data_IF_919493541164
#
_entry.id   IF_919493541164
#
_cell.length_a   1.000
_cell.length_b   1.000
_cell.length_c   1.000
_cell.angle_alpha   90.00
_cell.angle_beta   90.00
_cell.angle_gamma   90.00
#
_symmetry.space_group_name_H-M   'P 1'
#
loop_
_entity.id
_entity.type
_entity.pdbx_description
1 polymer ?
#
# COMPACT_ATOMS: atom_id res chain seq x y z
N UNK A 1 -13.23 3.91 -9.49
CA UNK A 1 -12.68 3.90 -7.09
C UNK A 1 -11.20 4.42 -7.57
N UNK A 2 -10.99 5.30 -7.46
CA UNK A 2 -9.61 5.82 -7.19
C UNK A 2 -8.49 4.49 -6.16
N UNK A 3 -7.63 3.86 -6.12
CA UNK A 3 -6.74 2.53 -5.19
C UNK A 3 -5.25 3.78 -5.14
N UNK A 4 -5.63 4.88 -5.40
CA UNK A 4 -4.30 5.57 -5.62
C UNK A 4 -3.72 5.92 -4.04
N UNK A 5 -5.04 6.38 -3.48
CA UNK A 5 -4.50 7.40 -2.35
C UNK A 5 -4.75 6.22 -0.93
N UNK A 6 -3.65 6.29 -0.21
CA UNK A 6 -3.92 5.20 0.98
C UNK A 6 -3.20 5.26 2.25
N UNK A 7 -3.34 5.42 2.98
CA UNK A 7 -3.14 6.24 4.13
C UNK A 7 -2.62 4.97 5.05
N UNK A 8 -1.26 4.31 5.69
CA UNK A 8 -1.39 3.38 6.91
C UNK A 8 -2.10 3.71 7.99
N UNK A 9 -2.27 2.57 8.72
CA UNK A 9 -2.83 2.68 9.73
C UNK A 9 -1.72 1.82 10.86
N UNK A 10 -0.88 2.28 11.82
CA UNK A 10 0.21 1.77 12.99
C UNK A 10 -0.20 1.90 14.13
N UNK A 11 0.54 0.75 15.07
CA UNK A 11 -0.09 0.98 16.18
C UNK A 11 1.09 1.43 17.09
N UNK A 12 1.02 1.76 18.37
CA UNK A 12 2.41 2.52 19.26
C UNK A 12 3.73 1.94 18.87
N UNK A 13 3.80 0.92 18.32
CA UNK A 13 5.06 0.15 17.88
C UNK A 13 5.27 0.37 16.55
N UNK A 14 4.52 0.82 15.63
CA UNK A 14 4.70 1.38 14.24
C UNK A 14 4.06 0.16 13.60
N UNK A 15 3.67 -0.92 14.16
CA UNK A 15 3.11 -1.93 13.18
C UNK A 15 2.03 -1.69 12.31
N UNK A 16 1.85 -2.16 11.11
CA UNK A 16 0.94 -2.23 10.30
C UNK A 16 -0.20 -2.81 10.47
N UNK A 17 -1.45 -2.18 11.10
CA UNK A 17 -2.50 -2.81 11.33
C UNK A 17 -4.02 -2.49 10.79
N UNK A 18 -3.38 -1.93 9.31
CA UNK A 18 -4.62 -1.28 8.95
C UNK A 18 -4.30 -0.12 7.69
N UNK A 19 -4.81 -0.46 6.71
CA UNK A 19 -5.25 0.74 5.77
C UNK A 19 -6.62 1.44 5.73
N UNK A 20 -6.47 3.24 5.28
CA UNK A 20 -7.56 4.00 5.13
C UNK A 20 -7.59 3.88 3.21
N UNK A 21 -8.29 4.37 2.80
CA UNK A 21 -8.21 4.30 1.05
C UNK A 21 -9.28 5.90 1.46
N UNK A 22 -8.72 7.00 1.02
CA UNK A 22 -9.11 8.17 0.74
C UNK A 22 -10.73 7.89 -0.11
N UNK A 23 -10.70 7.35 -1.01
CA UNK A 23 -12.04 7.12 -1.43
C UNK A 23 -13.22 6.33 -1.07
N UNK A 24 -12.96 5.64 0.31
CA UNK A 24 -13.35 5.14 1.37
C UNK A 24 -14.03 6.28 2.20
N UNK A 25 -13.58 7.10 2.57
CA UNK A 25 -13.52 8.47 3.20
C UNK A 25 -13.78 9.85 3.09
N UNK A 26 -13.89 9.89 1.73
CA UNK A 26 -14.45 11.18 0.78
C UNK A 26 -15.47 11.97 0.85
N UNK A 27 -16.52 11.06 1.55
CA UNK A 27 -17.72 11.39 1.16
C UNK A 27 -17.45 11.76 2.93
N UNK A 28 -16.99 11.94 4.30
CA UNK A 28 -16.81 12.69 4.83
C UNK A 28 -15.71 13.46 5.54
N UNK A 29 -15.15 13.81 4.37
CA UNK A 29 -14.16 14.84 4.45
C UNK A 29 -14.69 16.41 4.22
N UNK A 30 -15.87 16.38 4.06
CA UNK A 30 -16.35 17.90 4.11
C UNK A 30 -18.01 17.96 4.99
N UNK A 31 -18.22 16.69 5.39
CA UNK A 31 -18.99 16.33 7.19
C UNK A 31 -18.37 16.67 8.02
N UNK A 32 -18.16 18.02 8.66
CA UNK A 32 -17.23 18.06 9.26
C UNK A 32 -17.93 17.64 10.31
N UNK A 33 -19.55 18.72 10.73
CA UNK A 33 -20.19 17.66 12.11
C UNK A 33 -20.32 16.40 11.90
N UNK A 34 -19.62 15.45 11.32
CA UNK A 34 -19.28 13.57 11.49
C UNK A 34 -18.10 13.56 12.04
N UNK A 35 -17.12 13.97 12.16
CA UNK A 35 -15.86 14.00 12.48
C UNK A 35 -15.59 13.41 14.03
N UNK A 36 -16.52 13.73 14.88
CA UNK A 36 -16.37 13.71 16.29
C UNK A 36 -16.72 11.84 16.29
N UNK A 37 -17.50 11.65 15.41
CA UNK A 37 -18.32 10.42 15.29
C UNK A 37 -17.63 9.17 15.09
N UNK A 38 -16.61 9.12 13.78
CA UNK A 38 -15.59 8.38 13.39
C UNK A 38 -14.53 8.63 14.11
N UNK A 39 -14.21 7.03 14.46
CA UNK A 39 -12.51 6.67 14.65
C UNK A 39 -11.76 6.26 13.19
N UNK A 40 -10.41 5.96 13.80
CA UNK A 40 -9.81 5.42 12.63
C UNK A 40 -10.13 3.92 12.22
N UNK A 41 -10.05 3.59 13.42
CA UNK A 41 -10.72 2.17 13.58
C UNK A 41 -11.71 1.60 12.54
N UNK A 42 -12.83 2.37 12.86
CA UNK A 42 -14.14 2.31 12.02
C UNK A 42 -13.66 2.08 10.67
N UNK A 43 -13.16 3.09 9.98
CA UNK A 43 -12.88 3.85 8.47
C UNK A 43 -11.17 2.59 7.89
N UNK A 44 -10.59 2.25 8.98
CA UNK A 44 -9.64 0.99 8.21
C UNK A 44 -10.11 -0.14 8.08
N UNK A 45 -8.83 -0.49 7.21
CA UNK A 45 -9.49 -2.26 6.63
C UNK A 45 -8.27 -2.60 6.19
N UNK A 46 -8.64 -4.23 6.85
CA UNK A 46 -6.89 -4.74 6.91
C UNK A 46 -6.29 -4.74 5.07
N UNK A 47 -5.04 -4.70 4.86
CA UNK A 47 -4.21 -4.76 3.62
C UNK A 47 -4.89 -6.03 2.83
N UNK A 48 -4.96 -5.57 2.05
CA UNK A 48 -5.02 -6.42 0.62
C UNK A 48 -3.90 -7.23 0.57
N UNK A 49 -2.68 -7.27 1.01
CA UNK A 49 -1.47 -7.72 0.92
C UNK A 49 -0.26 -6.98 1.43
N UNK A 50 0.25 -7.30 2.07
CA UNK A 50 1.44 -6.74 2.52
C UNK A 50 2.94 -7.60 1.93
N UNK A 51 3.71 -6.07 1.40
CA UNK A 51 5.03 -6.93 1.23
C UNK A 51 6.36 -6.86 2.02
N UNK A 52 7.55 -7.51 2.06
CA UNK A 52 8.32 -7.84 2.81
C UNK A 52 9.57 -6.89 1.83
N UNK A 53 10.06 -6.59 3.22
CA UNK A 53 11.80 -5.89 1.81
C UNK A 53 12.26 -7.23 1.09
N UNK A 54 12.58 -8.46 2.13
CA UNK A 54 13.18 -9.16 1.48
C UNK A 54 11.90 -9.86 0.33
N UNK A 55 11.27 -9.65 -0.40
CA UNK A 55 10.55 -10.30 -1.53
C UNK A 55 11.23 -9.92 -2.46
N UNK A 56 11.40 -11.11 -3.46
CA UNK A 56 11.83 -10.73 -4.78
C UNK A 56 11.06 -9.71 -5.80
N UNK A 57 11.79 -9.43 -6.61
CA UNK A 57 10.99 -8.71 -7.73
C UNK A 57 9.61 -9.30 -8.29
N UNK A 58 10.01 -10.73 -8.66
CA UNK A 58 9.13 -11.16 -9.06
C UNK A 58 8.08 -11.59 -8.58
N UNK A 59 8.00 -12.07 -7.14
CA UNK A 59 7.25 -11.95 -6.22
C UNK A 59 6.54 -11.05 -5.68
N UNK A 60 7.23 -9.92 -5.80
CA UNK A 60 6.61 -8.44 -5.90
C UNK A 60 5.18 -7.92 -7.24
N UNK A 61 5.89 -8.20 -8.30
CA UNK A 61 5.10 -8.15 -9.35
C UNK A 61 3.78 -9.23 -9.46
N UNK A 62 3.92 -10.17 -8.99
CA UNK A 62 2.85 -11.43 -8.35
C UNK A 62 1.53 -10.80 -7.75
N UNK A 63 2.38 -10.37 -6.75
CA UNK A 63 1.28 -9.60 -5.61
C UNK A 63 0.29 -8.65 -6.49
N UNK A 64 1.45 -7.52 -7.12
CA UNK A 64 0.08 -6.40 -8.04
C UNK A 64 -0.87 -7.17 -8.49
N UNK A 65 -0.30 -8.34 -9.35
CA UNK A 65 -1.52 -8.78 -10.83
C UNK A 65 -2.41 -9.12 -9.73
N UNK A 66 -1.90 -9.79 -8.66
CA UNK A 66 -3.37 -10.75 -8.36
C UNK A 66 -4.37 -10.00 -7.61
N UNK A 67 -3.31 -8.71 -6.70
CA UNK A 67 -4.61 -7.80 -5.63
C UNK A 67 -5.00 -6.69 -7.03
N UNK A 68 -4.62 -6.77 -8.04
CA UNK A 68 -5.11 -5.46 -8.77
C UNK A 68 -4.89 -3.82 -8.32
N UNK A 69 -3.76 -4.11 -7.26
CA UNK A 69 -3.46 -2.13 -6.80
C UNK A 69 -2.78 -1.67 -7.28
N UNK A 70 -2.70 -0.20 -7.11
CA UNK A 70 -1.27 0.34 -7.33
C UNK A 70 -0.01 0.55 -6.28
N UNK A 71 -1.00 0.61 -5.16
CA UNK A 71 0.11 1.02 -4.28
C UNK A 71 -0.24 -0.44 -2.97
N UNK A 72 0.77 -0.99 -2.58
CA UNK A 72 1.10 -1.93 -1.51
C UNK A 72 2.36 -1.75 -0.34
N UNK A 73 1.61 -1.68 1.00
CA UNK A 73 2.34 -1.67 1.95
C UNK A 73 3.56 -2.65 2.35
N UNK A 74 4.98 -1.59 2.39
CA UNK A 74 5.56 -2.84 2.80
C UNK A 74 5.69 -2.61 4.43
N UNK A 75 6.34 -4.12 4.70
CA UNK A 75 6.61 -4.49 6.25
C UNK A 75 8.33 -4.71 6.45
N UNK A 76 8.96 -4.79 7.58
CA UNK A 76 9.84 -5.38 7.99
C UNK A 76 9.58 -6.67 8.58
N UNK A 77 10.84 -7.38 9.16
CA UNK A 77 10.44 -8.58 9.80
C UNK A 77 9.96 -8.96 10.68
N UNK A 78 9.62 -7.57 11.69
CA UNK A 78 9.03 -7.46 12.92
C UNK A 78 7.17 -7.17 12.63
N UNK A 79 7.23 -6.58 11.49
CA UNK A 79 5.58 -6.29 10.95
C UNK A 79 5.80 -4.69 11.09
N UNK A 80 6.60 -3.80 11.50
CA UNK A 80 7.02 -2.57 11.27
C UNK A 80 7.07 -1.83 9.64
N UNK A 81 6.03 -0.50 10.16
CA UNK A 81 5.48 -0.32 8.62
C UNK A 81 6.72 0.37 8.56
N UNK A 82 7.34 0.25 6.59
CA UNK A 82 8.48 0.63 6.53
C UNK A 82 8.11 2.00 5.47
N UNK A 83 6.50 1.67 4.63
CA UNK A 83 6.39 2.84 3.81
C UNK A 83 5.35 2.07 2.40
N UNK A 84 5.00 2.72 1.52
CA UNK A 84 4.18 1.83 0.24
C UNK A 84 5.07 1.82 -0.94
N UNK A 85 4.51 0.99 -1.45
CA UNK A 85 5.96 0.44 -2.85
C UNK A 85 4.53 1.07 -3.94
N UNK A 86 5.01 1.68 -5.35
CA UNK A 86 4.09 2.13 -6.49
C UNK A 86 4.00 0.78 -7.51
N UNK A 87 3.25 0.19 -7.82
CA UNK A 87 3.08 -0.56 -8.99
C UNK A 87 4.36 0.02 -10.64
N UNK A 88 3.61 1.14 -10.37
CA UNK A 88 4.73 2.02 -11.73
C UNK A 88 6.17 2.10 -11.21
N UNK A 89 6.47 1.68 -10.22
CA UNK A 89 7.66 2.21 -9.82
C UNK A 89 8.67 0.74 -9.77
N UNK A 90 7.72 -0.25 -9.66
CA UNK A 90 8.66 -1.53 -9.49
C UNK A 90 9.05 -1.89 -11.39
N UNK A 91 7.58 -1.69 -11.65
CA UNK A 91 8.13 -1.81 -13.17
C UNK A 91 8.98 -0.82 -14.05
N UNK A 92 8.89 0.14 -13.87
CA UNK A 92 10.09 1.17 -14.65
C UNK A 92 11.45 0.37 -13.88
N UNK A 93 11.27 -0.08 -12.61
CA UNK A 93 12.80 -1.25 -12.46
C UNK A 93 12.89 -2.18 -13.30
N UNK A 94 11.95 -2.84 -13.41
CA UNK A 94 11.49 -4.17 -14.20
C UNK A 94 12.61 -3.84 -15.62
N UNK A 95 11.83 -2.74 -15.92
CA UNK A 95 11.99 -2.47 -17.61
C UNK A 95 12.98 -2.63 -17.71
N UNK A 96 13.99 -1.42 -16.88
CA UNK A 96 15.08 -0.96 -17.08
C UNK A 96 16.33 -2.52 -16.57
N UNK A 97 15.69 -3.06 -16.19
CA UNK A 97 16.80 -4.52 -15.55
C UNK A 97 16.30 -5.45 -17.29
N UNK A 98 15.75 -5.17 -17.57
CA UNK A 98 15.40 -5.93 -19.04
C UNK A 98 16.35 -5.32 -19.88
N UNK A 99 16.14 -3.85 -20.03
CA UNK A 99 17.25 -3.27 -21.21
C UNK A 99 18.40 -3.40 -20.89
N UNK A 100 18.70 -3.64 -19.87
CA UNK A 100 20.18 -4.09 -19.30
C UNK A 100 20.46 -5.21 -20.32
N UNK A 101 19.66 -6.08 -19.96
CA UNK A 101 19.81 -7.63 -20.31
C UNK A 101 19.89 -7.50 -21.53
N UNK A 102 19.53 -6.92 -22.55
CA UNK A 102 18.74 -6.82 -23.85
C UNK A 102 20.14 -6.11 -24.87
N UNK A 103 21.21 -5.33 -23.88
CA UNK A 103 21.66 -4.67 -24.88
C UNK A 103 23.21 -5.07 -25.07
N UNK A 104 23.27 -6.35 -25.39
CA UNK A 104 24.45 -7.11 -25.23
C UNK A 104 24.94 -7.22 -26.65
#
# INVERSE_FOLDING_TARGET
TSKYFVFPVVDKQMKLIGVVYLDDIRHLIFRTELYRDFRVAELMKPPVARLSMQDPMDVVLKVFDRTRMWNLPVVDSAGTFVGFIRKSSVLAVYRQMMADYSTD
#
